data_IF_959990376408
#
_entry.id   IF_959990376408
#
_cell.length_a   1.000
_cell.length_b   1.000
_cell.length_c   1.000
_cell.angle_alpha   90.00
_cell.angle_beta   90.00
_cell.angle_gamma   90.00
#
_symmetry.space_group_name_H-M   'P 1'
#
loop_
_entity.id
_entity.type
_entity.pdbx_description
1 polymer ?
#
# COMPACT_ATOMS: atom_id res chain seq x y z
N UNK A 1 20.29 -18.79 31.87
CA UNK A 1 20.56 -19.33 33.19
C UNK A 1 20.35 -20.71 33.11
N UNK A 2 21.58 -21.33 33.97
CA UNK A 2 21.68 -22.47 34.60
C UNK A 2 22.24 -22.54 35.64
N UNK A 3 21.24 -23.72 36.69
CA UNK A 3 21.63 -23.72 37.75
C UNK A 3 22.50 -25.49 38.18
N UNK A 4 23.66 -25.15 38.90
CA UNK A 4 24.45 -26.12 38.71
C UNK A 4 24.21 -26.47 39.65
N UNK A 5 23.52 -27.75 40.23
CA UNK A 5 23.60 -28.71 42.03
C UNK A 5 24.80 -29.44 42.00
N UNK A 6 25.31 -29.06 43.26
CA UNK A 6 26.66 -29.77 44.00
C UNK A 6 26.06 -30.70 45.09
N UNK A 7 25.70 -31.46 45.40
CA UNK A 7 25.69 -32.78 46.26
C UNK A 7 26.62 -33.40 47.00
N UNK A 8 27.38 -33.34 48.01
CA UNK A 8 28.33 -33.95 48.88
C UNK A 8 27.72 -34.72 50.10
N UNK A 9 28.16 -36.12 50.28
CA UNK A 9 27.51 -37.13 51.24
C UNK A 9 28.79 -37.58 52.11
N UNK A 10 28.76 -37.31 53.74
CA UNK A 10 29.64 -38.24 54.31
C UNK A 10 29.02 -39.33 55.26
N UNK A 11 30.01 -40.45 55.29
CA UNK A 11 29.79 -41.89 56.08
C UNK A 11 30.97 -41.72 56.76
N UNK A 12 30.63 -41.95 57.82
CA UNK A 12 31.56 -42.73 58.88
C UNK A 12 33.24 -42.22 58.38
N UNK A 13 33.55 -40.90 58.30
CA UNK A 13 34.93 -40.11 58.62
C UNK A 13 35.94 -40.92 56.66
N UNK A 14 35.32 -41.34 55.77
CA UNK A 14 35.95 -42.16 54.82
C UNK A 14 35.49 -41.56 53.13
N UNK A 15 35.89 -40.72 52.76
CA UNK A 15 35.61 -40.14 51.77
C UNK A 15 35.19 -41.51 50.34
N UNK A 16 34.13 -41.61 50.53
CA UNK A 16 33.74 -43.53 49.12
C UNK A 16 32.80 -42.22 48.39
N UNK A 17 33.09 -41.33 47.46
CA UNK A 17 31.82 -40.96 46.17
C UNK A 17 32.64 -40.28 44.93
N UNK A 18 31.94 -40.81 43.90
CA UNK A 18 32.30 -40.54 42.29
C UNK A 18 31.40 -39.21 42.82
N UNK A 19 31.87 -37.97 42.21
CA UNK A 19 31.36 -36.69 41.28
C UNK A 19 30.64 -37.58 39.87
N UNK A 20 29.15 -37.45 40.00
CA UNK A 20 28.59 -37.28 38.87
C UNK A 20 27.66 -35.97 38.66
N UNK A 21 28.55 -35.11 37.12
CA UNK A 21 27.85 -34.01 37.17
C UNK A 21 27.44 -34.15 36.17
N UNK A 22 26.08 -34.05 36.06
CA UNK A 22 25.20 -34.54 35.16
C UNK A 22 24.25 -33.23 34.65
N UNK A 23 24.58 -31.86 34.24
CA UNK A 23 24.00 -30.90 33.31
C UNK A 23 24.71 -30.39 32.43
N UNK A 24 24.30 -30.02 31.11
CA UNK A 24 25.20 -28.97 29.84
C UNK A 24 24.69 -28.07 30.68
N UNK A 25 25.96 -26.76 30.40
CA UNK A 25 25.13 -25.70 30.80
C UNK A 25 25.42 -24.69 29.69
N UNK A 26 24.58 -23.86 29.51
CA UNK A 26 24.39 -23.29 27.94
C UNK A 26 24.65 -21.77 28.60
N UNK A 27 25.72 -21.06 27.68
CA UNK A 27 25.74 -19.87 28.04
C UNK A 27 25.38 -19.19 26.53
N UNK A 28 25.21 -17.78 26.79
CA UNK A 28 24.24 -17.02 25.75
C UNK A 28 25.85 -16.04 25.33
N UNK A 29 25.66 -16.29 23.47
CA UNK A 29 27.08 -16.20 23.05
C UNK A 29 27.56 -14.65 23.14
N UNK A 30 28.82 -14.39 23.61
CA UNK A 30 29.40 -12.97 23.46
C UNK A 30 31.52 -13.37 23.15
N UNK A 31 31.69 -14.23 22.36
CA UNK A 31 33.04 -14.24 22.06
C UNK A 31 34.01 -14.92 23.00
N UNK A 32 35.18 -15.80 22.44
CA UNK A 32 36.17 -16.54 23.34
C UNK A 32 36.94 -15.54 24.66
N UNK A 33 36.93 -16.41 25.55
CA UNK A 33 38.00 -16.18 26.34
C UNK A 33 39.15 -16.66 26.15
N UNK A 34 39.87 -16.21 26.54
CA UNK A 34 41.78 -15.89 27.06
C UNK A 34 42.27 -15.93 28.58
N UNK A 35 43.31 -16.30 28.68
CA UNK A 35 44.30 -16.21 29.52
C UNK A 35 44.66 -15.15 29.63
N UNK A 36 44.47 -14.40 30.10
CA UNK A 36 45.36 -13.63 31.31
C UNK A 36 44.83 -13.19 32.24
N UNK A 37 43.24 -12.81 32.50
CA UNK A 37 42.82 -12.20 33.30
C UNK A 37 41.85 -12.97 34.29
N UNK A 38 41.69 -12.58 35.66
CA UNK A 38 41.01 -13.41 36.99
C UNK A 38 39.22 -12.97 36.49
N UNK A 39 38.81 -14.10 36.38
CA UNK A 39 37.59 -13.40 36.88
C UNK A 39 37.02 -13.16 38.16
N UNK A 40 36.60 -12.15 38.99
CA UNK A 40 36.84 -11.69 40.23
C UNK A 40 35.34 -11.89 40.69
N UNK A 41 34.73 -13.04 41.11
CA UNK A 41 33.15 -13.52 41.53
C UNK A 41 33.49 -12.64 43.02
N UNK A 42 32.93 -11.69 42.91
CA UNK A 42 32.84 -10.98 44.76
C UNK A 42 31.41 -11.29 45.21
N UNK A 43 31.29 -12.81 45.79
CA UNK A 43 30.79 -13.03 46.92
C UNK A 43 29.80 -12.28 47.83
N UNK A 44 29.21 -11.17 47.52
CA UNK A 44 28.68 -10.13 48.81
C UNK A 44 27.31 -10.86 49.34
N UNK A 45 27.71 -11.89 50.21
CA UNK A 45 27.24 -11.82 51.77
C UNK A 45 27.71 -13.42 52.42
N UNK A 46 28.78 -12.61 53.73
CA UNK A 46 28.66 -13.84 54.32
C UNK A 46 27.63 -14.16 54.99
N UNK A 47 26.98 -15.40 54.70
CA UNK A 47 26.22 -16.17 55.64
C UNK A 47 27.14 -16.82 56.60
N UNK A 48 27.34 -16.58 57.28
CA UNK A 48 27.56 -17.12 58.81
C UNK A 48 26.65 -18.17 59.26
N UNK A 49 26.64 -19.50 58.66
CA UNK A 49 26.01 -20.60 59.36
C UNK A 49 26.57 -22.34 59.06
N UNK A 50 26.80 -22.78 60.73
CA UNK A 50 27.05 -23.61 60.80
C UNK A 50 26.75 -24.62 60.11
N UNK A 51 26.51 -25.41 59.52
CA UNK A 51 26.06 -26.72 58.58
C UNK A 51 25.93 -27.87 59.66
N UNK A 52 24.82 -28.37 59.67
CA UNK A 52 25.03 -30.25 60.65
C UNK A 52 25.48 -30.74 59.18
N UNK A 53 25.63 -31.71 60.20
CA UNK A 53 25.75 -33.08 58.94
C UNK A 53 25.04 -33.86 58.25
N UNK A 54 25.26 -33.62 57.04
CA UNK A 54 24.33 -34.24 56.15
C UNK A 54 23.12 -33.14 55.39
N UNK A 55 23.45 -31.07 55.81
CA UNK A 55 23.05 -30.38 54.58
C UNK A 55 23.94 -30.16 53.34
N UNK A 56 23.06 -29.61 52.28
CA UNK A 56 23.32 -29.11 50.96
C UNK A 56 22.88 -27.84 50.89
N UNK A 57 23.78 -27.08 50.03
CA UNK A 57 23.56 -26.10 49.79
C UNK A 57 23.79 -25.26 48.35
N UNK A 58 23.02 -24.68 47.94
CA UNK A 58 22.84 -24.45 46.32
C UNK A 58 23.39 -22.97 46.56
N UNK A 59 24.33 -22.54 45.64
CA UNK A 59 24.89 -21.59 45.45
C UNK A 59 24.72 -20.99 43.84
N UNK A 60 23.62 -19.99 43.48
CA UNK A 60 23.84 -19.68 41.95
C UNK A 60 25.11 -19.23 41.79
N UNK A 61 25.41 -19.04 40.23
CA UNK A 61 26.40 -18.32 39.75
C UNK A 61 25.57 -17.26 38.48
N UNK A 62 25.94 -15.97 38.84
CA UNK A 62 25.31 -15.06 37.90
C UNK A 62 26.54 -14.54 37.22
N UNK A 63 26.34 -14.50 35.90
CA UNK A 63 27.43 -13.98 35.08
C UNK A 63 27.03 -13.10 34.13
N UNK A 64 25.73 -11.98 34.17
CA UNK A 64 25.27 -11.02 33.57
C UNK A 64 26.49 -9.76 33.91
N UNK A 65 27.05 -9.68 32.65
CA UNK A 65 27.57 -7.73 32.66
C UNK A 65 29.07 -7.61 32.22
N UNK A 66 29.49 -8.37 31.12
CA UNK A 66 30.74 -7.59 30.14
C UNK A 66 30.60 -7.65 28.77
N UNK A 67 31.56 -6.72 28.25
CA UNK A 67 31.66 -6.35 26.99
C UNK A 67 33.08 -6.58 26.20
N UNK A 68 32.50 -6.96 24.93
CA UNK A 68 33.78 -7.61 23.78
C UNK A 68 34.41 -7.11 23.25
N UNK A 69 36.07 -7.75 23.09
CA UNK A 69 36.94 -7.30 22.05
C UNK A 69 37.07 -7.75 21.24
N UNK A 70 37.88 -8.17 19.95
CA UNK A 70 37.63 -9.01 18.84
C UNK A 70 38.44 -9.65 18.64
N UNK A 71 40.50 -9.70 19.10
CA UNK A 71 41.24 -10.79 19.03
C UNK A 71 41.53 -11.25 20.30
N UNK A 72 41.88 -12.85 20.25
CA UNK A 72 42.04 -13.39 21.51
C UNK A 72 41.72 -14.53 21.23
N UNK A 73 41.87 -15.77 21.63
CA UNK A 73 41.65 -17.26 22.26
C UNK A 73 42.34 -18.09 23.77
N UNK A 74 41.29 -18.35 24.43
CA UNK A 74 41.58 -19.08 25.79
C UNK A 74 40.90 -19.87 26.69
N UNK A 75 41.03 -20.33 27.94
CA UNK A 75 40.83 -20.78 29.00
C UNK A 75 40.34 -20.54 30.61
N UNK A 76 39.48 -21.06 31.49
CA UNK A 76 38.86 -21.15 32.34
C UNK A 76 39.70 -21.76 33.82
N UNK A 77 40.21 -21.07 34.89
CA UNK A 77 40.35 -21.24 35.80
C UNK A 77 39.57 -21.07 37.77
N UNK A 78 38.83 -21.78 38.13
CA UNK A 78 38.46 -21.27 39.65
C UNK A 78 38.83 -21.40 40.71
N UNK A 79 39.61 -20.74 41.03
CA UNK A 79 39.82 -20.42 42.68
C UNK A 79 38.97 -20.07 43.65
N UNK A 80 39.01 -21.22 45.02
CA UNK A 80 38.42 -20.84 45.78
C UNK A 80 38.97 -20.20 47.36
N UNK A 81 38.79 -19.62 48.06
CA UNK A 81 39.53 -19.48 49.56
C UNK A 81 38.87 -20.25 50.29
N UNK A 82 39.13 -20.08 51.90
CA UNK A 82 39.73 -21.48 52.47
C UNK A 82 38.42 -20.75 53.76
N UNK A 83 37.53 -22.27 54.18
CA UNK A 83 37.47 -21.74 55.84
C UNK A 83 38.42 -22.50 56.54
N UNK A 84 38.71 -21.83 57.47
CA UNK A 84 39.86 -22.38 58.98
C UNK A 84 38.96 -23.42 59.80
N UNK A 85 38.69 -24.55 59.57
CA UNK A 85 38.95 -25.61 61.21
C UNK A 85 39.54 -26.64 61.07
N UNK A 86 40.58 -26.38 62.50
CA UNK A 86 41.39 -27.52 63.31
C UNK A 86 42.09 -28.36 62.52
N UNK A 87 43.30 -28.55 62.10
CA UNK A 87 44.02 -28.95 62.21
C UNK A 87 44.45 -30.00 60.52
N UNK A 88 43.83 -29.72 60.06
CA UNK A 88 43.79 -30.78 58.53
C UNK A 88 43.87 -30.07 57.26
N UNK A 89 44.68 -31.01 56.45
CA UNK A 89 44.89 -30.53 55.12
C UNK A 89 44.33 -29.85 54.68
N UNK A 90 44.78 -28.36 53.32
CA UNK A 90 44.17 -28.52 52.44
C UNK A 90 43.66 -29.02 51.36
N UNK A 91 42.52 -29.19 50.58
CA UNK A 91 42.25 -30.12 49.74
C UNK A 91 41.43 -29.33 48.66
N UNK A 92 42.55 -29.27 47.49
CA UNK A 92 42.74 -28.43 46.02
C UNK A 92 41.42 -29.39 45.52
N UNK A 93 40.65 -28.96 45.10
CA UNK A 93 39.37 -29.45 43.95
C UNK A 93 39.84 -28.99 42.99
N UNK A 94 40.40 -29.52 41.50
CA UNK A 94 40.68 -29.19 40.48
C UNK A 94 39.68 -29.83 39.89
N UNK A 95 38.76 -28.83 38.83
CA UNK A 95 37.89 -29.11 37.98
C UNK A 95 38.61 -29.23 36.47
N UNK A 96 38.11 -30.79 35.82
CA UNK A 96 38.47 -30.56 35.06
C UNK A 96 37.24 -30.49 33.62
N UNK A 97 36.91 -29.41 33.01
CA UNK A 97 35.84 -28.75 32.10
C UNK A 97 36.47 -29.49 30.77
N UNK A 98 36.08 -30.58 30.36
CA UNK A 98 36.40 -31.52 29.06
C UNK A 98 35.67 -30.86 27.81
N UNK A 99 34.61 -30.45 28.23
CA UNK A 99 33.88 -30.07 26.59
C UNK A 99 33.36 -28.64 27.10
N UNK A 100 33.31 -27.72 26.75
CA UNK A 100 32.90 -26.24 26.54
C UNK A 100 32.40 -26.09 24.74
N UNK A 101 31.28 -26.63 24.86
CA UNK A 101 30.73 -26.13 23.53
C UNK A 101 30.33 -24.50 23.26
N UNK A 102 31.01 -23.24 22.59
CA UNK A 102 30.66 -22.43 22.22
C UNK A 102 29.70 -22.68 20.71
N UNK A 103 28.34 -22.71 21.00
CA UNK A 103 27.80 -22.61 19.88
C UNK A 103 27.80 -21.02 18.97
N UNK A 104 28.18 -21.05 17.90
CA UNK A 104 27.88 -19.78 16.94
C UNK A 104 26.61 -19.51 16.94
N UNK A 105 25.82 -18.35 17.00
CA UNK A 105 24.79 -17.89 16.56
C UNK A 105 24.70 -17.55 15.30
N UNK A 106 23.83 -18.21 14.36
CA UNK A 106 23.85 -17.97 12.75
C UNK A 106 22.22 -16.84 12.57
N UNK A 107 22.90 -15.59 12.16
CA UNK A 107 21.72 -15.07 11.97
C UNK A 107 21.09 -14.95 10.60
N UNK A 108 19.78 -15.04 9.99
CA UNK A 108 19.36 -15.10 8.49
C UNK A 108 19.75 -13.68 7.71
N UNK A 109 19.72 -13.60 6.93
CA UNK A 109 20.76 -12.55 5.86
C UNK A 109 19.32 -11.59 5.75
N UNK A 110 19.74 -10.80 5.40
CA UNK A 110 18.74 -9.48 4.52
C UNK A 110 18.88 -9.48 3.47
N UNK A 111 17.69 -10.11 2.49
CA UNK A 111 17.17 -9.87 1.64
C UNK A 111 17.20 -8.25 1.27
N UNK A 112 17.43 -7.28 0.33
CA UNK A 112 16.72 -6.07 -0.33
C UNK A 112 17.04 -6.17 -1.97
N UNK A 113 15.40 -5.89 -2.34
CA UNK A 113 15.55 -6.30 -3.92
C UNK A 113 15.38 -4.47 -4.02
N UNK A 114 16.03 -3.28 -3.45
CA UNK A 114 15.56 -2.03 -4.00
C UNK A 114 13.95 -1.36 -4.02
N UNK A 115 13.83 -0.74 -5.07
CA UNK A 115 12.65 0.05 -4.80
C UNK A 115 11.69 -0.83 -6.15
N UNK A 116 10.62 0.00 -6.03
CA UNK A 116 9.58 -0.67 -7.20
C UNK A 116 10.08 0.03 -8.77
N UNK A 117 10.29 -0.92 -9.86
CA UNK A 117 10.42 -0.42 -11.18
C UNK A 117 9.56 0.10 -12.21
N UNK A 118 9.72 0.40 -13.34
CA UNK A 118 8.74 0.67 -14.06
C UNK A 118 9.62 0.51 -15.38
N UNK A 119 9.40 -0.62 -16.33
CA UNK A 119 10.70 -1.03 -16.93
C UNK A 119 9.49 -1.37 -19.02
N UNK A 120 10.32 -1.33 -19.53
CA UNK A 120 9.83 -1.75 -21.14
C UNK A 120 9.77 -3.33 -21.27
N UNK A 121 10.82 -4.17 -21.69
CA UNK A 121 10.50 -5.18 -22.19
C UNK A 121 11.88 -5.78 -21.13
N UNK A 122 12.95 -5.59 -20.60
CA UNK A 122 14.33 -5.49 -19.89
C UNK A 122 14.71 -4.83 -18.41
N UNK A 123 14.92 -5.63 -17.57
CA UNK A 123 15.44 -5.08 -16.24
C UNK A 123 16.31 -5.04 -15.49
N UNK A 124 16.81 -4.26 -15.07
CA UNK A 124 18.61 -4.13 -14.37
C UNK A 124 17.95 -4.71 -13.12
N UNK A 125 18.41 -5.69 -12.69
CA UNK A 125 18.01 -6.06 -10.83
C UNK A 125 19.39 -5.79 -10.07
N UNK A 126 18.81 -5.32 -8.82
CA UNK A 126 19.67 -5.17 -7.92
C UNK A 126 19.90 -5.59 -6.91
N UNK A 127 20.82 -6.52 -5.86
CA UNK A 127 20.47 -7.03 -4.85
C UNK A 127 21.55 -6.69 -4.10
N UNK A 128 22.45 -5.53 -4.17
CA UNK A 128 23.71 -5.14 -3.36
C UNK A 128 23.51 -4.83 -2.50
N UNK A 129 22.30 -4.14 -1.99
CA UNK A 129 22.36 -3.70 -0.37
C UNK A 129 21.70 -4.89 0.20
N UNK A 130 21.42 -6.25 0.06
CA UNK A 130 21.66 -7.55 0.88
C UNK A 130 22.78 -7.60 1.85
N UNK A 131 22.68 -7.82 2.92
CA UNK A 131 23.49 -8.41 3.25
C UNK A 131 23.14 -9.57 4.61
N UNK A 132 24.40 -10.30 5.71
CA UNK A 132 24.46 -11.03 6.36
C UNK A 132 24.74 -10.46 7.75
N UNK A 133 24.51 -10.01 9.07
CA UNK A 133 24.46 -9.61 10.23
C UNK A 133 26.26 -10.27 10.85
N UNK A 134 26.15 -11.48 10.77
CA UNK A 134 27.21 -12.43 11.10
C UNK A 134 27.88 -13.36 10.14
N UNK A 135 27.90 -13.06 8.75
CA UNK A 135 28.72 -13.79 8.28
C UNK A 135 29.13 -13.03 6.61
N UNK A 136 28.86 -14.09 5.47
CA UNK A 136 28.30 -13.46 4.06
C UNK A 136 27.45 -13.68 3.20
N UNK A 137 26.75 -13.15 2.21
CA UNK A 137 26.21 -13.41 1.25
C UNK A 137 26.79 -14.90 -0.18
N UNK A 138 26.38 -15.74 0.28
CA UNK A 138 26.86 -16.58 -0.80
C UNK A 138 26.05 -16.86 -2.05
N UNK A 139 25.09 -16.43 -1.94
CA UNK A 139 24.32 -16.90 -3.17
C UNK A 139 22.64 -15.80 -3.37
N UNK A 140 22.56 -15.67 -4.86
CA UNK A 140 21.16 -14.57 -5.06
C UNK A 140 20.46 -15.52 -6.21
N UNK A 141 19.13 -15.38 -6.05
CA UNK A 141 18.22 -15.88 -6.37
C UNK A 141 16.81 -14.66 -6.74
N UNK A 142 16.56 -15.11 -8.44
CA UNK A 142 15.31 -13.85 -8.42
C UNK A 142 14.40 -14.72 -9.30
N UNK A 143 13.32 -14.78 -8.75
CA UNK A 143 11.90 -15.27 -8.94
C UNK A 143 10.71 -13.92 -9.69
N UNK A 144 10.56 -13.85 -10.83
CA UNK A 144 9.73 -12.83 -11.99
C UNK A 144 8.53 -13.57 -12.09
N UNK A 145 7.49 -13.17 -11.16
CA UNK A 145 6.16 -14.30 -11.51
C UNK A 145 5.38 -13.19 -12.06
N UNK A 146 4.89 -13.28 -13.24
CA UNK A 146 3.92 -12.26 -13.83
C UNK A 146 2.37 -12.61 -13.56
N UNK A 147 1.59 -11.53 -12.49
CA UNK A 147 0.54 -11.41 -11.67
C UNK A 147 -0.99 -12.32 -12.56
N UNK A 148 -0.86 -12.08 -14.10
CA UNK A 148 -1.92 -12.13 -14.85
C UNK A 148 -2.01 -13.54 -15.88
N UNK A 149 -0.26 -13.83 -15.89
CA UNK A 149 -0.29 -14.59 -16.47
C UNK A 149 0.28 -15.79 -15.44
N UNK A 150 -0.03 -16.82 -14.66
CA UNK A 150 0.72 -17.38 -13.27
C UNK A 150 1.64 -18.81 -14.09
N UNK A 151 1.50 -18.64 -15.58
CA UNK A 151 2.26 -19.59 -16.45
C UNK A 151 3.49 -18.92 -16.92
N UNK A 152 3.64 -17.34 -16.82
CA UNK A 152 4.75 -17.22 -17.09
C UNK A 152 5.98 -16.97 -16.01
N UNK A 153 6.98 -17.27 -15.78
CA UNK A 153 7.84 -17.35 -14.32
C UNK A 153 9.19 -17.37 -15.37
N UNK A 154 10.13 -16.15 -15.19
CA UNK A 154 11.28 -16.32 -15.49
C UNK A 154 12.22 -16.21 -13.76
N UNK A 155 13.32 -16.53 -13.99
CA UNK A 155 14.44 -16.54 -12.96
C UNK A 155 15.86 -16.25 -13.52
N UNK A 156 16.25 -15.47 -12.50
CA UNK A 156 17.78 -14.71 -12.38
C UNK A 156 18.75 -15.38 -11.21
N UNK A 157 19.78 -14.84 -11.29
CA UNK A 157 21.08 -15.52 -10.52
C UNK A 157 22.05 -14.02 -10.40
N UNK A 158 22.21 -13.76 -9.22
CA UNK A 158 23.84 -13.00 -9.10
C UNK A 158 23.34 -11.87 -8.37
N UNK A 159 24.15 -11.00 -8.07
CA UNK A 159 23.83 -9.91 -7.43
C UNK A 159 23.34 -8.52 -8.17
N UNK A 160 23.65 -8.86 -10.09
CA UNK A 160 22.63 -7.68 -10.26
C UNK A 160 22.67 -7.79 -11.93
N UNK A 161 21.88 -9.28 -11.90
CA UNK A 161 21.43 -9.46 -13.30
C UNK A 161 20.44 -9.20 -13.89
N UNK A 162 20.19 -9.03 -15.29
CA UNK A 162 19.86 -8.64 -16.46
C UNK A 162 18.69 -9.20 -16.71
N UNK A 163 17.37 -8.72 -17.08
CA UNK A 163 16.42 -10.51 -17.38
C UNK A 163 15.71 -9.26 -18.35
N UNK A 164 15.44 -9.45 -19.22
CA UNK A 164 14.63 -9.43 -20.78
C UNK A 164 13.71 -10.26 -21.54
N UNK A 165 12.67 -9.83 -22.60
CA UNK A 165 11.82 -10.51 -23.28
C UNK A 165 10.58 -10.65 -21.94
N UNK A 166 10.57 -9.51 -21.14
CA UNK A 166 9.16 -9.44 -20.04
C UNK A 166 7.68 -9.02 -21.15
N UNK A 167 6.78 -9.88 -20.47
CA UNK A 167 5.76 -9.56 -21.67
C UNK A 167 4.96 -8.34 -20.67
N UNK A 168 4.36 -7.56 -21.50
CA UNK A 168 3.94 -6.56 -20.30
C UNK A 168 3.00 -6.67 -19.72
N UNK A 169 3.15 -6.31 -18.50
CA UNK A 169 2.39 -6.23 -16.92
C UNK A 169 2.82 -6.17 -15.52
N UNK A 170 2.09 -6.66 -14.77
CA UNK A 170 2.59 -6.51 -13.64
C UNK A 170 3.26 -7.39 -12.80
N UNK A 171 4.00 -7.47 -12.21
CA UNK A 171 5.41 -8.74 -11.70
C UNK A 171 5.40 -8.27 -10.45
N UNK A 172 5.66 -9.43 -9.97
CA UNK A 172 5.70 -10.02 -8.11
C UNK A 172 7.55 -9.88 -8.63
N UNK A 173 8.28 -9.49 -7.92
CA UNK A 173 9.89 -9.43 -8.23
C UNK A 173 10.34 -9.82 -6.90
N UNK A 174 10.71 -10.97 -6.46
CA UNK A 174 10.93 -11.96 -5.33
C UNK A 174 12.31 -12.21 -5.32
N UNK A 175 13.13 -11.67 -4.48
CA UNK A 175 14.91 -12.03 -3.91
C UNK A 175 15.00 -12.80 -2.94
N UNK A 176 15.93 -13.91 -3.00
CA UNK A 176 16.30 -14.76 -2.33
C UNK A 176 17.65 -14.95 -1.99
N UNK A 177 18.08 -14.50 -0.85
CA UNK A 177 19.70 -14.74 -0.49
C UNK A 177 20.01 -15.79 0.32
N UNK A 178 20.85 -15.97 0.56
CA UNK A 178 21.42 -17.21 1.13
C UNK A 178 22.86 -16.86 1.79
N UNK A 179 23.15 -17.02 2.94
CA UNK A 179 24.72 -16.80 3.18
C UNK A 179 25.74 -17.90 3.42
N UNK A 180 26.25 -18.39 4.19
CA UNK A 180 27.54 -19.56 4.25
C UNK A 180 27.34 -20.18 5.50
N UNK A 181 26.09 -20.20 6.06
CA UNK A 181 25.66 -21.05 7.22
C UNK A 181 24.70 -21.40 6.77
N UNK A 182 24.22 -21.17 5.46
CA UNK A 182 23.26 -22.32 4.59
C UNK A 182 21.72 -21.34 5.08
N UNK A 183 21.73 -19.82 5.79
CA UNK A 183 20.26 -19.85 6.34
C UNK A 183 20.06 -18.46 5.09
N UNK A 184 18.22 -17.98 4.84
CA UNK A 184 17.64 -17.67 3.64
C UNK A 184 17.03 -16.58 3.93
N UNK A 185 17.00 -15.22 3.37
CA UNK A 185 16.23 -14.11 3.57
C UNK A 185 15.28 -13.90 2.36
N UNK A 186 14.74 -13.17 2.28
CA UNK A 186 13.74 -13.04 1.29
C UNK A 186 13.11 -11.31 0.88
N UNK A 187 13.03 -10.89 -0.36
CA UNK A 187 12.12 -9.68 0.10
C UNK A 187 11.50 -9.63 -1.66
N UNK A 188 10.56 -8.82 -1.14
CA UNK A 188 9.44 -8.85 -2.74
C UNK A 188 9.45 -7.49 -3.03
N UNK A 189 9.14 -6.83 -4.41
CA UNK A 189 8.85 -5.20 -4.84
C UNK A 189 8.25 -5.59 -5.66
N UNK A 190 7.17 -4.50 -6.49
CA UNK A 190 6.36 -4.53 -7.90
C UNK A 190 7.26 -3.86 -8.92
N UNK A 191 7.03 -4.63 -10.32
CA UNK A 191 7.64 -4.22 -11.30
C UNK A 191 6.31 -4.43 -12.15
N UNK A 192 6.36 -3.14 -13.08
CA UNK A 192 5.97 -2.92 -14.67
C UNK A 192 6.38 -3.07 -15.44
N UNK A 193 6.34 -4.21 -16.06
CA UNK A 193 6.98 -4.36 -17.58
C UNK A 193 6.14 -3.31 -18.70
N UNK A 194 6.53 -2.55 -19.61
CA UNK A 194 5.03 -1.74 -20.19
C UNK A 194 5.08 -2.26 -21.54
N UNK A 195 5.91 -3.37 -22.04
CA UNK A 195 6.00 -4.13 -23.00
C UNK A 195 5.70 -3.18 -24.32
N UNK A 196 5.74 -3.57 -25.45
CA UNK A 196 4.63 -2.96 -26.86
C UNK A 196 3.69 -2.50 -26.85
N UNK A 197 2.86 -3.14 -25.94
CA UNK A 197 1.51 -3.55 -25.54
C UNK A 197 0.93 -2.11 -25.59
N UNK A 198 1.70 -0.77 -25.05
CA UNK A 198 0.87 0.31 -24.88
C UNK A 198 1.22 0.64 -26.07
N UNK A 199 0.27 0.37 -27.46
CA UNK A 199 0.04 0.83 -28.58
C UNK A 199 -0.75 1.95 -28.39
N UNK A 200 -0.15 2.82 -27.47
CA UNK A 200 -0.79 4.60 -28.08
C UNK A 200 -0.57 5.01 -29.19
N UNK A 201 -1.79 4.47 -30.01
CA UNK A 201 -1.74 4.87 -31.51
C UNK A 201 -1.75 6.13 -32.03
N UNK A 202 -1.92 7.33 -31.16
CA UNK A 202 -2.06 8.17 -31.70
C UNK A 202 -1.16 9.10 -30.81
N UNK A 203 -0.35 8.21 -29.66
CA UNK A 203 1.04 8.97 -28.53
C UNK A 203 0.31 9.91 -27.95
N UNK A 204 -0.69 10.20 -27.00
CA UNK A 204 -0.81 10.88 -26.13
C UNK A 204 -0.65 10.33 -24.68
N UNK A 205 -0.25 9.55 -24.47
CA UNK A 205 0.16 9.10 -23.71
C UNK A 205 -0.71 7.84 -22.65
N UNK A 206 -1.71 7.89 -23.40
CA UNK A 206 -2.82 6.62 -22.65
C UNK A 206 -3.42 5.59 -23.36
N UNK A 207 -3.36 4.87 -23.26
CA UNK A 207 -4.49 3.21 -24.56
C UNK A 207 -4.89 2.70 -23.52
N UNK A 208 -5.74 1.74 -24.52
CA UNK A 208 -6.62 0.90 -24.11
C UNK A 208 -7.23 0.67 -22.72
N UNK A 209 -5.90 0.32 -22.63
CA UNK A 209 -5.77 -0.56 -21.24
C UNK A 209 -5.63 0.55 -19.43
N UNK A 210 -4.97 1.98 -20.18
CA UNK A 210 -4.83 2.87 -19.34
C UNK A 210 -6.08 3.38 -19.60
N UNK A 211 -7.63 2.87 -19.64
CA UNK A 211 -8.51 3.72 -19.63
C UNK A 211 -8.90 4.87 -20.90
N UNK A 212 -8.04 4.99 -22.18
CA UNK A 212 -8.53 5.65 -22.74
C UNK A 212 -9.83 5.31 -23.81
N UNK A 213 -10.67 5.45 -23.82
CA UNK A 213 -12.09 5.17 -24.37
C UNK A 213 -11.51 4.81 -26.03
N UNK A 214 -10.78 5.61 -26.70
CA UNK A 214 -10.34 5.47 -28.18
C UNK A 214 -8.57 6.02 -28.46
N UNK A 215 -8.08 5.19 -28.18
CA UNK A 215 -6.95 4.90 -28.89
C UNK A 215 -6.15 4.66 -30.05
N UNK A 216 -7.44 5.48 -30.80
CA UNK A 216 -6.59 5.98 -32.40
C UNK A 216 -7.09 7.53 -32.37
N UNK A 217 -7.48 8.44 -31.28
CA UNK A 217 -7.85 9.95 -31.19
C UNK A 217 -6.95 10.69 -30.15
N UNK A 218 -6.01 11.38 -30.06
CA UNK A 218 -5.36 11.57 -29.01
C UNK A 218 -6.14 12.89 -28.37
N UNK A 219 -7.49 13.21 -28.59
CA UNK A 219 -8.78 14.06 -28.26
C UNK A 219 -8.98 13.50 -26.91
N UNK A 220 -9.19 12.20 -26.96
CA UNK A 220 -9.93 10.86 -26.11
C UNK A 220 -9.39 10.19 -25.22
N UNK A 221 -9.42 10.58 -24.18
CA UNK A 221 -8.44 9.81 -23.21
C UNK A 221 -8.75 10.78 -21.68
N UNK A 222 -8.64 9.99 -20.78
CA UNK A 222 -8.89 10.40 -19.36
C UNK A 222 -8.18 11.51 -18.86
N UNK A 223 -9.86 11.97 -18.32
CA UNK A 223 -9.22 14.05 -17.95
C UNK A 223 -8.97 15.17 -19.21
N UNK A 224 -9.56 14.67 -20.46
CA UNK A 224 -9.26 15.08 -21.46
C UNK A 224 -10.52 16.23 -21.32
N UNK A 225 -10.54 17.06 -22.44
CA UNK A 225 -11.75 18.51 -22.11
C UNK A 225 -12.68 18.09 -23.19
N UNK A 226 -14.27 17.82 -22.44
CA UNK A 226 -15.42 17.91 -23.56
C UNK A 226 -15.41 18.56 -24.50
N UNK A 227 -15.93 18.49 -25.71
CA UNK A 227 -16.02 19.15 -26.89
C UNK A 227 -17.42 18.87 -27.08
N UNK A 228 -18.42 19.54 -27.57
CA UNK A 228 -19.71 19.15 -28.02
C UNK A 228 -19.34 18.34 -29.25
N UNK A 229 -19.46 17.40 -29.49
CA UNK A 229 -19.78 16.36 -30.37
C UNK A 229 -20.27 15.05 -30.07
N UNK A 230 -21.00 14.99 -29.23
CA UNK A 230 -21.71 13.52 -28.47
C UNK A 230 -20.22 12.24 -28.41
N UNK A 231 -19.53 12.88 -27.98
CA UNK A 231 -18.36 11.79 -27.64
C UNK A 231 -18.08 11.83 -26.22
N UNK A 232 -18.09 11.00 -25.66
CA UNK A 232 -17.09 11.17 -24.26
C UNK A 232 -15.67 11.05 -24.46
N UNK A 233 -15.42 12.79 -24.50
CA UNK A 233 -13.80 12.89 -25.01
C UNK A 233 -12.99 12.71 -23.62
N UNK A 234 -13.25 12.62 -22.46
CA UNK A 234 -12.21 12.53 -21.10
C UNK A 234 -12.16 10.95 -20.56
N UNK A 235 -13.77 10.10 -21.12
CA UNK A 235 -14.09 8.82 -20.73
C UNK A 235 -14.23 9.08 -19.20
N UNK A 236 -15.72 9.30 -19.19
CA UNK A 236 -15.69 9.27 -17.60
C UNK A 236 -17.12 8.81 -17.85
N UNK A 237 -17.59 8.39 -18.51
CA UNK A 237 -18.90 7.77 -18.97
C UNK A 237 -19.97 8.36 -18.94
N UNK A 238 -19.64 9.67 -19.32
CA UNK A 238 -20.36 11.17 -19.60
C UNK A 238 -19.96 11.74 -21.03
N UNK A 239 -21.15 11.99 -21.68
CA UNK A 239 -20.62 12.81 -22.62
C UNK A 239 -21.04 14.32 -22.66
N UNK A 240 -20.33 15.22 -23.57
CA UNK A 240 -20.77 16.79 -23.57
C UNK A 240 -20.83 17.69 -22.10
N UNK A 241 -20.64 16.90 -20.71
CA UNK A 241 -20.80 17.51 -19.63
C UNK A 241 -20.21 18.75 -19.58
N UNK A 242 -20.68 19.68 -18.84
CA UNK A 242 -20.76 21.39 -18.68
C UNK A 242 -21.04 21.96 -19.96
N UNK A 243 -21.99 21.31 -20.80
CA UNK A 243 -22.65 22.35 -21.72
C UNK A 243 -24.34 21.95 -21.58
N UNK A 244 -25.00 21.41 -20.37
CA UNK A 244 -25.94 21.73 -19.98
C UNK A 244 -26.07 22.20 -18.29
N UNK A 245 -26.11 23.98 -18.46
CA UNK A 245 -25.88 24.40 -17.26
C UNK A 245 -27.14 24.43 -16.73
N UNK A 246 -28.46 24.66 -17.41
CA UNK A 246 -29.55 24.68 -16.08
C UNK A 246 -30.07 23.10 -15.75
N UNK A 247 -29.41 21.90 -16.39
CA UNK A 247 -29.88 20.68 -15.76
C UNK A 247 -31.04 20.05 -16.13
N UNK A 248 -31.55 20.37 -17.42
CA UNK A 248 -32.53 19.91 -18.39
C UNK A 248 -32.06 18.83 -19.15
N UNK A 249 -31.10 18.64 -19.28
CA UNK A 249 -30.37 17.40 -20.44
C UNK A 249 -30.35 17.97 -21.61
N UNK A 250 -30.37 18.74 -22.19
CA UNK A 250 -30.50 19.49 -23.23
C UNK A 250 -29.09 20.50 -23.22
N UNK A 251 -27.92 20.02 -24.10
CA UNK A 251 -26.49 20.91 -24.24
C UNK A 251 -27.24 21.98 -25.18
N UNK A 252 -26.23 22.63 -24.59
CA UNK A 252 -26.21 23.96 -25.71
C UNK A 252 -26.39 23.74 -27.08
N UNK A 253 -25.43 22.54 -27.01
CA UNK A 253 -24.91 22.23 -28.59
C UNK A 253 -26.35 20.85 -28.89
N UNK A 254 -26.70 20.19 -28.67
CA UNK A 254 -28.26 19.70 -28.11
C UNK A 254 -29.33 20.07 -28.98
N UNK A 255 -29.28 21.55 -29.13
CA UNK A 255 -29.97 22.59 -29.64
C UNK A 255 -31.22 23.43 -28.64
N UNK A 256 -30.39 23.43 -27.10
CA UNK A 256 -30.60 24.39 -26.32
C UNK A 256 -30.65 26.10 -27.15
N UNK A 257 -31.41 26.93 -26.95
CA UNK A 257 -31.48 28.24 -27.07
C UNK A 257 -31.12 28.89 -25.91
N UNK A 258 -31.21 28.26 -25.12
CA UNK A 258 -30.90 28.88 -23.67
C UNK A 258 -30.68 28.24 -22.62
N UNK A 259 -29.46 27.79 -22.67
CA UNK A 259 -28.80 26.98 -21.43
C UNK A 259 -28.54 27.37 -19.81
N UNK A 260 -29.59 28.67 -19.56
CA UNK A 260 -30.03 28.81 -18.38
C UNK A 260 -31.46 29.07 -17.98
N UNK A 261 -32.34 28.15 -18.33
CA UNK A 261 -33.84 28.43 -18.42
C UNK A 261 -33.88 26.89 -18.37
N UNK A 262 -34.18 26.12 -17.77
CA UNK A 262 -34.88 24.61 -18.28
C UNK A 262 -36.39 24.31 -18.48
N UNK A 263 -36.96 25.51 -18.79
CA UNK A 263 -38.23 25.56 -19.51
C UNK A 263 -37.81 25.99 -20.99
N UNK A 264 -37.09 26.36 -21.61
CA UNK A 264 -36.50 26.49 -23.00
C UNK A 264 -35.51 25.47 -23.70
N UNK A 265 -36.19 24.35 -24.29
CA UNK A 265 -35.47 23.16 -25.01
C UNK A 265 -36.03 22.76 -26.06
N UNK A 266 -35.29 22.09 -26.49
CA UNK A 266 -35.94 21.53 -28.17
C UNK A 266 -37.40 20.91 -28.18
N UNK A 267 -37.92 20.34 -26.76
CA UNK A 267 -39.11 19.66 -26.62
C UNK A 267 -40.23 20.38 -25.56
N UNK A 268 -39.85 21.46 -25.23
CA UNK A 268 -40.46 23.05 -24.66
C UNK A 268 -41.92 22.77 -25.81
N UNK A 269 -42.99 23.09 -24.67
CA UNK A 269 -44.10 23.58 -25.35
C UNK A 269 -44.09 25.16 -25.86
N UNK A 270 -44.48 25.58 -26.51
CA UNK A 270 -44.59 27.00 -27.59
C UNK A 270 -45.72 27.69 -26.34
N UNK A 271 -45.36 28.77 -25.52
CA UNK A 271 -46.44 29.88 -25.02
C UNK A 271 -46.95 30.73 -25.97
N UNK A 272 -48.08 30.76 -25.81
CA UNK A 272 -48.58 31.72 -26.94
C UNK A 272 -48.42 33.39 -26.47
N UNK A 273 -47.85 33.84 -27.44
CA UNK A 273 -47.95 35.38 -27.59
C UNK A 273 -46.91 36.14 -25.99
N UNK A 274 -45.94 34.80 -25.50
CA UNK A 274 -44.97 35.36 -24.94
C UNK A 274 -43.41 36.31 -25.78
N UNK A 275 -43.78 36.01 -27.05
CA UNK A 275 -42.52 35.82 -28.10
C UNK A 275 -41.36 35.41 -27.84
N UNK A 276 -41.22 34.14 -26.64
CA UNK A 276 -40.20 33.60 -26.80
C UNK A 276 -40.11 32.30 -27.69
N UNK A 277 -39.42 31.75 -28.03
CA UNK A 277 -38.94 30.75 -28.90
C UNK A 277 -38.31 29.70 -27.58
N UNK A 278 -39.72 28.58 -27.27
CA UNK A 278 -39.61 27.80 -25.91
C UNK A 278 -38.87 26.35 -26.75
N UNK A 279 -39.30 25.86 -28.17
CA UNK A 279 -38.91 24.76 -28.57
C UNK A 279 -37.59 24.75 -29.37
N UNK A 280 -37.30 25.74 -29.66
CA UNK A 280 -36.09 26.45 -29.76
C UNK A 280 -36.09 26.14 -31.87
N UNK A 281 -37.27 25.54 -32.41
CA UNK A 281 -37.65 25.12 -33.42
C UNK A 281 -37.36 26.95 -34.60
N UNK A 282 -37.06 27.62 -34.31
CA UNK A 282 -36.97 28.99 -35.19
C UNK A 282 -38.73 29.83 -35.29
N UNK A 283 -39.93 28.95 -34.60
CA UNK A 283 -41.38 29.70 -34.55
C UNK A 283 -41.48 29.51 -33.05
N UNK A 284 -42.60 31.09 -33.44
CA UNK A 284 -43.00 31.36 -32.16
C UNK A 284 -44.08 30.51 -32.11
N UNK A 285 -44.60 29.85 -32.63
CA UNK A 285 -45.60 29.05 -32.38
C UNK A 285 -47.09 29.43 -32.98
N UNK A 286 -48.60 28.94 -32.36
CA UNK A 286 -49.64 30.11 -32.80
C UNK A 286 -49.51 31.19 -31.51
N UNK A 287 -50.08 32.00 -32.35
CA UNK A 287 -50.19 33.40 -31.44
C UNK A 287 -48.88 33.74 -31.58
N UNK A 288 -48.28 34.28 -32.66
CA UNK A 288 -47.38 34.93 -32.66
C UNK A 288 -47.25 36.31 -32.30
N UNK A 289 -47.04 36.97 -31.72
CA UNK A 289 -46.77 38.45 -31.54
C UNK A 289 -46.13 39.57 -32.57
N UNK A 290 -44.98 38.61 -33.18
CA UNK A 290 -44.81 39.34 -34.42
C UNK A 290 -45.81 39.25 -36.02
N UNK A 291 -46.31 38.22 -36.07
CA UNK A 291 -47.51 37.96 -36.80
C UNK A 291 -48.50 39.46 -37.35
N UNK A 292 -48.55 39.09 -37.99
CA UNK A 292 -49.73 39.93 -38.80
C UNK A 292 -51.35 40.17 -38.32
N UNK A 293 -51.62 40.58 -36.93
CA UNK A 293 -53.13 40.91 -36.15
C UNK A 293 -54.45 42.25 -37.50
N UNK A 294 -55.62 41.30 -37.79
CA UNK A 294 -56.48 42.54 -38.31
C UNK A 294 -56.71 43.32 -37.15
N UNK A 295 -56.98 43.17 -35.88
CA UNK A 295 -57.10 43.83 -34.54
C UNK A 295 -56.78 43.46 -33.31
N UNK A 296 -56.24 43.97 -32.42
CA UNK A 296 -56.23 43.80 -30.62
C UNK A 296 -56.74 42.42 -30.47
N UNK A 297 -58.23 42.36 -30.57
CA UNK A 297 -59.27 42.14 -29.91
C UNK A 297 -58.95 40.43 -30.59
N UNK A 298 -58.39 40.20 -31.95
CA UNK A 298 -57.98 39.08 -32.40
C UNK A 298 -56.87 38.41 -31.79
N UNK A 299 -56.10 39.20 -31.76
CA UNK A 299 -54.50 38.46 -31.28
C UNK A 299 -54.97 38.24 -29.64
N UNK A 300 -55.91 38.87 -28.74
CA UNK A 300 -56.28 38.47 -27.48
C UNK A 300 -57.05 37.11 -27.41
N UNK A 301 -57.97 37.29 -28.05
CA UNK A 301 -58.78 35.46 -28.60
C UNK A 301 -57.95 34.80 -28.91
N UNK A 302 -57.00 35.04 -29.62
CA UNK A 302 -55.76 33.61 -29.74
C UNK A 302 -55.10 32.83 -28.75
N UNK A 303 -54.65 33.95 -27.80
CA UNK A 303 -53.48 33.66 -27.09
C UNK A 303 -54.96 33.26 -25.97
N UNK A 304 -55.98 34.13 -25.71
CA UNK A 304 -56.85 33.14 -24.60
C UNK A 304 -57.21 31.71 -24.93
N UNK A 305 -57.11 31.45 -26.15
CA UNK A 305 -57.86 30.24 -26.78
C UNK A 305 -56.66 28.84 -26.54
N UNK A 306 -55.56 29.46 -26.57
CA UNK A 306 -54.38 28.68 -26.73
C UNK A 306 -54.08 28.18 -25.24
N UNK A 307 -54.42 29.35 -24.35
CA UNK A 307 -54.13 29.05 -23.43
C UNK A 307 -55.24 28.27 -22.25
N UNK A 308 -56.30 28.37 -23.06
CA UNK A 308 -57.69 27.29 -21.95
C UNK A 308 -56.95 26.21 -22.55
N UNK A 309 -56.03 25.44 -24.07
CA UNK A 309 -56.27 24.37 -24.10
C UNK A 309 -54.66 24.00 -23.39
N UNK A 310 -53.78 24.90 -23.34
CA UNK A 310 -52.90 24.45 -22.55
C UNK A 310 -52.69 24.22 -20.87
N UNK A 311 -53.61 24.86 -20.58
CA UNK A 311 -54.22 24.73 -19.21
C UNK A 311 -54.65 23.39 -19.10
N UNK A 312 -55.68 23.03 -20.17
CA UNK A 312 -56.84 21.84 -19.73
C UNK A 312 -55.70 20.60 -20.03
N UNK A 313 -54.44 20.40 -20.95
CA UNK A 313 -53.76 19.23 -21.14
C UNK A 313 -52.91 19.60 -19.36
N UNK A 314 -52.69 20.88 -18.72
CA UNK A 314 -52.31 20.39 -17.23
C UNK A 314 -50.71 21.19 -17.71
N UNK A 315 -50.44 21.46 -18.98
CA UNK A 315 -48.98 22.10 -19.34
C UNK A 315 -48.71 23.12 -18.67
N UNK A 316 -49.69 24.06 -18.74
CA UNK A 316 -49.28 25.03 -17.53
C UNK A 316 -50.23 25.23 -16.25
N UNK A 317 -50.28 26.34 -15.22
CA UNK A 317 -51.18 26.36 -14.45
C UNK A 317 -52.10 27.42 -14.55
N UNK A 318 -53.60 27.48 -14.17
CA UNK A 318 -54.19 28.19 -14.07
C UNK A 318 -53.61 30.14 -14.10
N UNK A 319 -52.63 30.02 -13.38
CA UNK A 319 -52.34 31.27 -12.23
C UNK A 319 -51.15 31.40 -13.73
N UNK A 320 -50.50 30.84 -14.33
CA UNK A 320 -49.27 31.14 -15.56
C UNK A 320 -50.25 31.61 -16.07
N UNK A 321 -51.15 30.74 -16.58
CA UNK A 321 -51.91 31.29 -17.84
C UNK A 321 -52.43 32.61 -18.12
N UNK A 322 -53.25 32.81 -16.84
CA UNK A 322 -53.98 34.28 -16.66
C UNK A 322 -52.84 35.56 -16.74
N UNK A 323 -51.49 34.64 -16.81
CA UNK A 323 -50.09 35.80 -16.71
C UNK A 323 -50.01 36.26 -18.64
N UNK A 324 -50.46 35.07 -19.21
CA UNK A 324 -50.10 35.20 -20.37
C UNK A 324 -51.55 35.61 -21.34
N UNK A 325 -52.96 35.73 -20.92
CA UNK A 325 -53.55 36.69 -20.93
C UNK A 325 -54.00 37.97 -21.22
N UNK A 326 -53.55 38.22 -19.68
CA UNK A 326 -53.14 39.65 -19.08
C UNK A 326 -52.07 40.35 -19.88
N UNK A 327 -51.38 39.87 -19.99
CA UNK A 327 -49.82 40.29 -21.61
C UNK A 327 -50.72 40.81 -22.36
N UNK A 328 -51.06 39.77 -22.98
CA UNK A 328 -51.40 39.65 -24.52
C UNK A 328 -52.72 41.01 -24.66
N UNK A 329 -53.88 41.21 -23.57
CA UNK A 329 -54.58 42.16 -22.93
C UNK A 329 -53.72 43.64 -23.38
N UNK A 330 -52.77 43.74 -22.32
CA UNK A 330 -51.94 45.04 -21.98
C UNK A 330 -51.20 45.31 -23.14
N UNK A 331 -51.12 44.56 -24.50
CA UNK A 331 -49.78 44.61 -25.14
C UNK A 331 -50.36 45.79 -26.20
N UNK A 332 -49.79 46.17 -27.08
CA UNK A 332 -50.10 47.10 -28.05
C UNK A 332 -50.72 46.04 -29.41
N UNK A 333 -50.23 44.99 -29.64
CA UNK A 333 -50.11 43.94 -30.69
C UNK A 333 -51.81 44.18 -31.06
N UNK A 334 -51.55 44.74 -32.84
CA UNK A 334 -52.76 44.71 -33.82
C UNK A 334 -53.75 45.81 -33.27
N UNK A 335 -53.06 46.62 -32.23
CA UNK A 335 -53.92 48.07 -32.35
C UNK A 335 -53.23 48.80 -33.64
N UNK A 336 -54.24 49.09 -34.01
CA UNK A 336 -54.14 51.00 -35.04
C UNK A 336 -53.39 51.76 -34.65
N UNK A 337 -52.01 51.78 -34.90
CA UNK A 337 -51.13 52.69 -34.45
C UNK A 337 -51.28 54.15 -35.00
#
# INVERSE_FOLDING_TARGET
>A
MSIINVFTYMYDEQWLGALQISETVFMESGNWLDNYDRLFVETDELLSSTLPPGGASELPLDFSGYNYDPEWDGYIEFYRFDTFLNGYKWVRLEFNITNIHAQSITIDPVANTGPDQIVFDSAALDGSQSYDPDGMVESYQWDLQHRENPGYNQTAEGVNPEVSNLESGFYDITLTVTDDDGLTGTDTVVMVAAGACFADNDDDGYSIEMGDCNDNDANIHPGAIETCDGIDNNCDDQADEGFDADGDNYTTCGGDCNDNNPLINPVADELPGNGTDENCDGSLGNCDPSASWNNHGMYVRCVTHEVELLVSEGIITQEQGDILINSAAMSDIGKKK
#
